data_IF_105422151822
#
_entry.id   IF_105422151822
#
_cell.length_a   1.000
_cell.length_b   1.000
_cell.length_c   1.000
_cell.angle_alpha   90.00
_cell.angle_beta   90.00
_cell.angle_gamma   90.00
#
_symmetry.space_group_name_H-M   'P 1'
#
loop_
_entity.id
_entity.type
_entity.pdbx_description
1 polymer ?
#
# COMPACT_ATOMS: atom_id res chain seq x y z
N UNK A 1 15.85 32.34 49.79
CA UNK A 1 15.05 31.77 48.42
C UNK A 1 15.96 31.10 47.58
N UNK A 2 16.73 29.56 47.44
CA UNK A 2 17.60 29.39 46.07
C UNK A 2 16.07 29.01 44.96
N UNK A 3 16.34 29.68 43.99
CA UNK A 3 15.91 29.15 42.88
C UNK A 3 16.59 28.07 42.17
N UNK A 4 15.77 26.79 42.34
CA UNK A 4 16.62 26.05 41.64
C UNK A 4 15.85 26.15 40.10
N UNK A 5 17.49 26.53 39.48
CA UNK A 5 17.03 26.48 37.73
C UNK A 5 17.35 25.52 37.64
N UNK A 6 16.40 25.48 36.82
CA UNK A 6 15.76 23.71 35.83
C UNK A 6 16.75 24.29 34.50
N UNK A 7 17.60 23.27 34.18
CA UNK A 7 18.07 23.32 33.17
C UNK A 7 16.97 22.96 31.99
N UNK A 8 17.93 23.96 30.81
CA UNK A 8 16.95 23.11 29.64
C UNK A 8 17.60 21.99 29.15
N UNK A 9 16.55 20.99 29.18
CA UNK A 9 16.65 19.74 29.10
C UNK A 9 15.71 20.14 27.55
N UNK A 10 17.14 19.62 26.00
CA UNK A 10 16.78 19.49 25.23
C UNK A 10 16.05 18.23 25.03
N UNK A 11 15.16 17.80 23.80
CA UNK A 11 14.67 16.62 23.42
C UNK A 11 15.83 15.46 23.58
N UNK A 12 16.83 15.76 23.13
CA UNK A 12 17.75 14.71 23.37
C UNK A 12 18.15 14.47 24.75
N UNK A 13 18.27 15.70 25.59
CA UNK A 13 18.23 15.15 27.15
C UNK A 13 17.43 14.67 27.79
N UNK A 14 16.22 14.84 27.78
CA UNK A 14 15.02 14.40 27.60
C UNK A 14 15.34 12.86 27.55
N UNK A 15 15.23 12.23 26.19
CA UNK A 15 15.01 10.83 25.38
C UNK A 15 16.35 10.44 26.51
N UNK A 16 17.40 10.65 26.75
CA UNK A 16 18.67 10.17 27.26
C UNK A 16 18.19 10.15 28.72
N UNK A 17 17.99 10.70 29.77
CA UNK A 17 17.32 10.46 30.95
C UNK A 17 15.94 9.29 30.97
N UNK A 18 14.82 9.35 29.99
CA UNK A 18 14.18 8.65 30.40
C UNK A 18 14.75 7.50 29.68
N UNK A 19 15.61 7.31 28.56
CA UNK A 19 16.49 5.43 28.38
C UNK A 19 17.08 5.10 29.24
N UNK A 20 18.31 5.93 30.35
CA UNK A 20 18.95 5.64 31.56
C UNK A 20 17.80 5.46 32.70
N UNK A 21 16.55 5.90 32.87
CA UNK A 21 15.60 5.45 33.86
C UNK A 21 14.33 4.11 33.23
N UNK A 22 15.02 3.64 32.06
CA UNK A 22 14.52 2.68 31.71
C UNK A 22 12.94 2.30 31.00
N UNK A 23 12.39 3.99 30.91
CA UNK A 23 11.19 4.39 30.52
C UNK A 23 10.71 4.38 28.81
N UNK A 24 11.49 4.45 28.55
CA UNK A 24 11.87 3.82 26.86
C UNK A 24 12.31 2.76 26.17
N UNK A 25 11.33 1.92 26.19
CA UNK A 25 11.89 0.62 25.11
C UNK A 25 12.86 0.74 23.83
N UNK A 26 13.69 -0.41 24.07
CA UNK A 26 14.53 -0.64 22.68
C UNK A 26 13.47 -0.53 21.31
N UNK A 27 13.97 0.66 20.14
CA UNK A 27 13.02 0.16 18.98
C UNK A 27 13.09 -0.73 18.23
N UNK A 28 11.64 -2.01 18.62
CA UNK A 28 11.54 -2.87 17.56
C UNK A 28 11.53 -2.09 15.92
N UNK A 29 12.36 -2.96 15.53
CA UNK A 29 12.58 -2.79 13.63
C UNK A 29 11.24 -3.29 12.81
N UNK A 30 11.06 -2.35 12.28
CA UNK A 30 9.83 -2.64 11.81
C UNK A 30 9.82 -3.87 10.70
N UNK A 31 9.05 -5.11 10.59
CA UNK A 31 8.92 -6.18 9.81
C UNK A 31 8.95 -5.70 8.58
N UNK A 32 9.90 -5.90 7.51
CA UNK A 32 9.71 -5.68 6.20
C UNK A 32 8.50 -6.04 5.56
N UNK A 33 7.74 -5.12 5.12
CA UNK A 33 5.59 -5.25 4.75
C UNK A 33 6.46 -6.12 3.04
N UNK A 34 5.50 -6.56 2.54
CA UNK A 34 5.63 -6.93 1.18
C UNK A 34 5.09 -5.70 0.28
N UNK A 35 6.01 -4.68 -0.74
CA UNK A 35 4.95 -3.49 -1.21
C UNK A 35 4.95 -3.85 -2.45
N UNK A 36 3.40 -3.26 -2.72
CA UNK A 36 3.09 -3.06 -4.48
C UNK A 36 4.57 -2.26 -5.32
N UNK A 37 4.71 -2.95 -6.12
CA UNK A 37 5.77 -2.83 -7.55
C UNK A 37 4.78 -1.81 -8.14
N UNK A 38 5.72 -0.39 -8.46
CA UNK A 38 4.93 0.43 -8.79
C UNK A 38 5.13 -0.40 -11.07
N UNK A 39 3.44 -0.09 -11.17
CA UNK A 39 3.97 -0.60 -12.42
C UNK A 39 3.78 0.39 -13.62
N UNK A 40 4.34 0.89 -14.71
CA UNK A 40 3.63 1.98 -15.47
C UNK A 40 2.20 1.38 -16.66
N UNK A 41 1.20 2.07 -16.53
CA UNK A 41 0.03 1.64 -17.36
C UNK A 41 -0.01 2.57 -18.50
N UNK A 42 -0.04 2.20 -19.47
CA UNK A 42 0.15 2.84 -21.04
C UNK A 42 -1.40 2.91 -21.40
N UNK A 43 -1.78 4.01 -21.14
CA UNK A 43 -3.73 4.50 -22.01
C UNK A 43 -3.57 5.35 -22.60
N UNK A 44 -4.57 5.58 -23.32
CA UNK A 44 -4.87 6.35 -24.35
C UNK A 44 -5.69 7.95 -23.35
N UNK A 45 -5.59 9.15 -23.55
CA UNK A 45 -5.97 10.70 -23.05
C UNK A 45 -7.75 10.07 -22.40
N UNK A 46 -8.28 9.35 -23.35
CA UNK A 46 -9.50 9.76 -23.61
C UNK A 46 -9.88 8.27 -22.29
N UNK A 47 -9.09 6.93 -22.58
CA UNK A 47 -9.22 6.09 -21.44
C UNK A 47 -9.09 6.41 -20.30
N UNK A 48 -8.12 7.53 -19.83
CA UNK A 48 -7.55 8.07 -18.52
C UNK A 48 -8.58 8.50 -17.90
N UNK A 49 -9.12 9.36 -18.65
CA UNK A 49 -10.38 10.11 -18.80
C UNK A 49 -11.67 9.77 -18.31
N UNK A 50 -11.82 8.74 -18.82
CA UNK A 50 -12.69 7.47 -18.44
C UNK A 50 -12.96 6.88 -17.35
N UNK A 51 -11.63 6.36 -17.34
CA UNK A 51 -11.09 5.51 -15.81
C UNK A 51 -11.54 6.50 -14.37
N UNK A 52 -11.05 8.21 -14.91
CA UNK A 52 -11.22 9.00 -13.42
C UNK A 52 -12.48 9.20 -13.21
N UNK A 53 -13.31 9.81 -14.02
CA UNK A 53 -15.00 9.98 -14.13
C UNK A 53 -15.44 8.73 -13.32
N UNK A 54 -15.58 7.55 -13.95
CA UNK A 54 -15.69 5.87 -12.99
C UNK A 54 -15.67 6.17 -11.87
N UNK A 55 -13.98 6.27 -11.09
CA UNK A 55 -13.32 5.77 -10.05
C UNK A 55 -14.35 7.25 -9.41
N UNK A 56 -14.13 8.02 -9.58
CA UNK A 56 -14.96 9.07 -9.08
C UNK A 56 -16.75 8.93 -8.49
N UNK A 57 -17.43 8.18 -9.35
CA UNK A 57 -18.52 7.79 -9.29
C UNK A 57 -18.65 6.80 -8.32
N UNK A 58 -17.64 6.01 -8.03
CA UNK A 58 -17.33 5.06 -6.90
C UNK A 58 -16.64 5.34 -5.67
N UNK A 59 -16.34 6.86 -5.41
CA UNK A 59 -15.36 7.58 -4.70
C UNK A 59 -14.60 7.02 -4.10
N UNK A 60 -13.42 6.67 -4.93
CA UNK A 60 -12.06 5.79 -5.19
C UNK A 60 -11.57 6.45 -5.92
N UNK A 61 -9.88 6.29 -5.79
CA UNK A 61 -8.52 6.97 -6.21
C UNK A 61 -8.98 6.47 -7.62
N UNK A 62 -8.01 6.86 -9.11
CA UNK A 62 -7.89 6.29 -10.08
C UNK A 62 -7.28 5.46 -10.40
N UNK A 63 -6.22 5.44 -9.76
CA UNK A 63 -4.73 4.19 -9.52
C UNK A 63 -6.33 2.90 -8.65
N UNK A 64 -6.48 2.87 -7.37
CA UNK A 64 -7.33 1.89 -6.88
C UNK A 64 -8.58 1.30 -8.10
N UNK A 65 -9.03 1.92 -8.63
CA UNK A 65 -9.92 1.61 -9.57
C UNK A 65 -9.34 1.17 -10.99
N UNK A 66 -8.44 1.52 -11.45
CA UNK A 66 -7.78 0.84 -12.59
C UNK A 66 -7.05 -0.49 -12.30
N UNK A 67 -6.72 -0.52 -11.18
CA UNK A 67 -5.98 -1.89 -10.32
C UNK A 67 -7.09 -2.62 -10.74
N UNK A 68 -8.69 -2.30 -9.84
CA UNK A 68 -9.89 -3.82 -9.56
C UNK A 68 -10.08 -3.81 -10.85
N UNK A 69 -10.29 -2.90 -11.80
CA UNK A 69 -10.77 -3.15 -13.42
C UNK A 69 -9.53 -4.17 -13.75
N UNK A 70 -8.45 -4.24 -13.49
CA UNK A 70 -7.65 -4.60 -13.97
C UNK A 70 -7.47 -6.01 -13.66
N UNK A 71 -7.86 -6.42 -12.36
CA UNK A 71 -7.82 -7.92 -11.71
C UNK A 71 -9.23 -8.59 -12.04
N UNK A 72 -10.29 -8.05 -11.82
CA UNK A 72 -11.49 -8.53 -12.60
C UNK A 72 -11.04 -9.03 -14.13
N UNK A 73 -10.31 -8.58 -15.33
CA UNK A 73 -10.31 -8.64 -16.37
C UNK A 73 -8.56 -10.44 -16.08
N UNK A 74 -8.14 -10.19 -15.37
CA UNK A 74 -7.18 -11.40 -15.17
C UNK A 74 -8.28 -11.89 -14.74
N UNK A 75 -8.91 -12.27 -13.97
CA UNK A 75 -9.76 -13.26 -13.61
C UNK A 75 -10.58 -13.78 -14.54
N UNK A 76 -10.97 -13.24 -15.31
CA UNK A 76 -12.05 -13.00 -16.48
C UNK A 76 -11.21 -14.09 -17.60
N UNK A 77 -9.72 -13.86 -17.75
CA UNK A 77 -9.00 -14.15 -18.44
C UNK A 77 -9.04 -15.71 -18.29
N UNK A 78 -8.18 -15.66 -16.62
CA UNK A 78 -7.74 -16.86 -16.18
C UNK A 78 -8.91 -18.13 -15.82
N UNK A 79 -10.46 -17.72 -16.00
CA UNK A 79 -11.38 -18.69 -16.24
C UNK A 79 -11.43 -18.36 -17.40
N UNK A 80 -11.69 -18.32 -18.66
CA UNK A 80 -11.23 -18.88 -19.95
C UNK A 80 -10.39 -19.48 -20.20
N UNK A 81 -9.10 -19.30 -19.92
CA UNK A 81 -7.85 -20.41 -20.10
C UNK A 81 -8.25 -21.70 -19.32
N UNK A 82 -9.15 -21.68 -18.00
CA UNK A 82 -9.36 -22.58 -17.72
C UNK A 82 -10.88 -23.83 -18.01
N UNK A 83 -11.37 -22.96 -18.51
CA UNK A 83 -12.61 -23.19 -19.30
C UNK A 83 -12.01 -24.31 -20.99
N UNK A 84 -10.77 -23.68 -21.43
CA UNK A 84 -10.69 -23.72 -22.54
C UNK A 84 -9.75 -25.62 -22.62
N UNK A 85 -9.21 -25.73 -21.03
CA UNK A 85 -8.43 -27.17 -21.08
C UNK A 85 -9.46 -28.36 -20.94
N UNK A 86 -10.47 -28.07 -20.99
CA UNK A 86 -11.81 -29.21 -20.52
C UNK A 86 -12.04 -30.03 -21.69
N UNK A 87 -12.08 -29.96 -22.82
CA UNK A 87 -13.25 -29.82 -24.28
C UNK A 87 -12.41 -30.82 -24.93
N UNK A 88 -11.11 -30.38 -25.30
CA UNK A 88 -10.19 -31.52 -26.41
C UNK A 88 -9.15 -32.81 -25.75
N UNK A 89 -10.05 -33.36 -24.55
CA UNK A 89 -9.53 -34.94 -23.78
C UNK A 89 -10.51 -35.62 -23.79
N UNK A 90 -11.22 -35.85 -24.87
CA UNK A 90 -12.96 -36.53 -24.81
C UNK A 90 -12.75 -37.10 -26.42
N UNK A 91 -11.81 -37.24 -27.44
CA UNK A 91 -12.03 -38.00 -28.80
C UNK A 91 -10.86 -38.22 -29.32
N UNK A 92 -10.12 -39.24 -29.33
CA UNK A 92 -9.54 -40.16 -29.60
C UNK A 92 -8.97 -41.16 -29.15
#
# INVERSE_FOLDING_TARGET
>A
MQTAKQPAHSFKALVAANRAAGRLAEPVAPVPRKKMEQTGMRLWPEELTLARELAAKEDRSAASFMRRIYLRGLEGYMAEQGAGRGTDMAAQ
#
